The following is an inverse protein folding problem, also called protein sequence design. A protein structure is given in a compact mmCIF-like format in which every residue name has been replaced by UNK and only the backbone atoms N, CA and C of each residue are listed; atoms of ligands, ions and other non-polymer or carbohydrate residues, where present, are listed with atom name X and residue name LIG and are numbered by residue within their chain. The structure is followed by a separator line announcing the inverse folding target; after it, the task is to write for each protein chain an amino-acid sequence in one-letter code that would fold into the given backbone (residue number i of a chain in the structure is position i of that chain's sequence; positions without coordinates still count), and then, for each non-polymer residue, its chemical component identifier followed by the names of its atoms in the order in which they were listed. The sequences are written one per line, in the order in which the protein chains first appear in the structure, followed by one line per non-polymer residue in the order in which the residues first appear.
data_IF_249132359439
#
_entry.id   IF_249132359439
#
_cell.length_a   1.000
_cell.length_b   1.000
_cell.length_c   1.000
_cell.angle_alpha   90.00
_cell.angle_beta   90.00
_cell.angle_gamma   90.00
#
_symmetry.space_group_name_H-M   'P 1'
#
loop_
_entity.id
_entity.type
_entity.pdbx_description
1 polymer ?
#
# COMPACT_ATOMS: atom_id res chain seq x y z
N UNK A 1 19.04 -9.68 2.11
CA UNK A 1 18.00 -8.72 2.30
C UNK A 1 17.62 -8.62 0.73
N UNK A 2 16.85 -8.85 0.29
CA UNK A 2 16.59 -8.73 -1.29
C UNK A 2 15.50 -7.54 -1.29
N UNK A 3 15.64 -6.31 -1.63
CA UNK A 3 14.64 -5.34 -1.67
C UNK A 3 13.92 -5.75 -2.89
N UNK A 4 12.48 -5.08 -3.23
CA UNK A 4 11.33 -5.66 -3.93
C UNK A 4 11.49 -5.31 -5.16
N UNK A 5 12.29 -5.25 -6.02
CA UNK A 5 13.34 -4.94 -7.18
C UNK A 5 13.89 -6.34 -7.43
N UNK A 6 14.15 -7.75 -6.47
CA UNK A 6 15.50 -8.38 -6.34
C UNK A 6 15.17 -9.50 -7.73
N UNK A 7 13.47 -9.06 -8.27
CA UNK A 7 13.41 -9.97 -9.32
C UNK A 7 13.29 -9.03 -10.86
N UNK A 8 13.77 -8.55 -11.22
CA UNK A 8 13.95 -7.12 -12.41
C UNK A 8 12.67 -7.99 -13.46
N UNK A 9 11.98 -9.34 -13.51
CA UNK A 9 10.61 -8.99 -14.14
C UNK A 9 9.33 -8.92 -13.38
N UNK A 10 9.87 -9.23 -12.14
CA UNK A 10 8.57 -8.71 -11.17
C UNK A 10 8.10 -7.07 -11.40
N UNK A 11 6.23 -7.52 -11.40
CA UNK A 11 5.84 -5.87 -11.91
C UNK A 11 6.00 -5.03 -9.92
N UNK A 12 6.11 -3.98 -10.33
CA UNK A 12 6.32 -2.65 -9.17
C UNK A 12 5.20 -3.10 -8.02
N UNK A 13 5.21 -3.28 -7.01
CA UNK A 13 4.21 -2.78 -5.63
C UNK A 13 4.11 -1.50 -5.76
N UNK A 14 2.86 -1.53 -5.27
CA UNK A 14 2.71 0.04 -4.44
C UNK A 14 3.45 0.53 -3.36
N UNK A 15 3.87 -0.55 -2.72
CA UNK A 15 4.68 -0.19 -1.09
C UNK A 15 5.84 -1.26 -1.42
N UNK A 16 6.89 -1.00 -0.77
CA UNK A 16 8.31 -2.00 -0.84
C UNK A 16 7.96 -3.12 0.47
N UNK A 17 8.55 -4.62 -0.37
CA UNK A 17 8.50 -5.65 0.92
C UNK A 17 9.88 -6.04 1.24
N UNK A 18 10.21 -6.76 1.95
CA UNK A 18 11.08 -6.85 2.68
C UNK A 18 11.03 -8.48 2.88
N UNK A 19 11.44 -9.80 2.21
CA UNK A 19 11.34 -10.77 2.25
C UNK A 19 12.40 -11.94 2.81
N UNK A 20 11.49 -12.91 3.05
CA UNK A 20 12.64 -13.54 4.22
C UNK A 20 13.44 -14.81 3.08
N UNK A 21 15.05 -14.78 2.72
CA UNK A 21 15.30 -15.41 1.80
C UNK A 21 15.33 -17.08 2.30
N UNK A 22 14.77 -17.85 1.11
CA UNK A 22 14.58 -19.05 1.67
C UNK A 22 13.12 -20.34 2.41
N UNK A 23 12.01 -18.64 2.49
CA UNK A 23 10.68 -19.31 3.20
C UNK A 23 10.20 -19.11 2.10
N UNK A 24 9.25 -20.21 1.85
CA UNK A 24 7.61 -19.92 0.88
C UNK A 24 6.36 -19.91 1.73
N UNK A 25 6.00 -18.79 1.61
CA UNK A 25 4.48 -18.24 2.24
C UNK A 25 3.78 -17.82 1.44
N UNK A 26 2.93 -17.88 0.56
CA UNK A 26 1.95 -17.03 -0.17
C UNK A 26 0.78 -16.69 0.26
N UNK A 27 0.55 -15.40 0.30
CA UNK A 27 -1.01 -14.58 0.74
C UNK A 27 -2.13 -15.19 -0.81
N UNK A 28 -3.11 -15.36 -0.39
CA UNK A 28 -4.00 -16.13 -1.25
C UNK A 28 -4.56 -14.95 -2.06
N UNK A 29 -4.41 -13.01 -2.08
CA UNK A 29 -4.42 -12.51 -2.81
C UNK A 29 -3.28 -12.40 -4.12
N UNK A 30 -1.89 -12.82 -4.04
CA UNK A 30 -0.99 -13.19 -4.67
C UNK A 30 -0.68 -14.37 -5.38
N UNK A 31 -1.94 -15.16 -5.29
CA UNK A 31 -1.50 -17.02 -5.44
C UNK A 31 -1.00 -17.04 -7.00
N UNK A 32 -1.50 -16.09 -7.84
CA UNK A 32 -1.11 -16.20 -9.30
C UNK A 32 -0.37 -14.79 -9.46
N UNK A 33 0.31 -14.08 -8.97
CA UNK A 33 0.89 -12.86 -9.49
C UNK A 33 2.32 -13.45 -9.51
N UNK A 34 3.06 -12.59 -10.29
CA UNK A 34 4.30 -13.02 -10.41
C UNK A 34 5.63 -12.14 -9.25
N UNK A 35 4.77 -12.03 -8.01
CA UNK A 35 5.36 -11.38 -6.98
C UNK A 35 6.11 -12.17 -5.81
N UNK A 36 7.78 -12.01 -5.63
CA UNK A 36 8.02 -12.76 -4.49
C UNK A 36 7.34 -13.40 -3.32
N UNK A 37 7.55 -14.53 -3.12
CA UNK A 37 7.00 -15.28 -2.01
C UNK A 37 7.67 -15.85 -0.73
N UNK A 38 7.35 -15.60 0.64
CA UNK A 38 8.02 -15.96 1.51
C UNK A 38 7.31 -14.98 2.42
N UNK A 39 7.94 -15.00 4.39
CA UNK A 39 7.36 -14.48 5.27
C UNK A 39 8.51 -13.01 4.71
N UNK A 40 7.58 -12.10 5.09
CA UNK A 40 8.29 -10.41 5.06
C UNK A 40 7.88 -9.17 5.86
N UNK A 41 8.37 -8.48 5.06
CA UNK A 41 7.95 -7.12 6.11
C UNK A 41 7.24 -5.78 5.28
N UNK A 42 6.34 -5.38 5.84
CA UNK A 42 5.85 -4.21 4.56
C UNK A 42 6.70 -3.02 5.26
N UNK A 43 7.24 -2.18 4.00
CA UNK A 43 7.66 -1.08 4.45
C UNK A 43 7.01 0.19 3.54
N UNK A 44 5.97 1.13 4.80
CA UNK A 44 5.37 2.03 4.02
C UNK A 44 6.28 3.22 4.51
N UNK A 45 6.35 4.11 3.49
CA UNK A 45 6.57 5.30 3.25
C UNK A 45 5.94 6.52 3.74
N UNK A 46 6.18 7.24 4.39
CA UNK A 46 5.31 8.25 5.26
C UNK A 46 5.72 9.54 4.10
N UNK A 47 4.72 9.86 3.64
CA UNK A 47 5.09 11.22 3.38
C UNK A 47 4.36 12.67 3.60
N UNK A 48 4.90 13.62 3.43
CA UNK A 48 4.44 14.63 3.62
C UNK A 48 2.62 15.00 2.85
N UNK A 49 1.95 15.94 3.35
CA UNK A 49 0.52 16.40 3.00
C UNK A 49 0.67 17.51 2.34
N UNK A 50 -0.41 17.88 1.49
CA UNK A 50 -0.79 19.54 1.36
C UNK A 50 -1.18 20.41 3.12
N UNK A 51 -1.04 21.46 2.43
CA UNK A 51 -1.25 22.06 3.99
C UNK A 51 -3.08 22.57 4.08
N UNK A 52 -3.12 22.86 2.99
CA UNK A 52 -5.20 23.07 2.86
C UNK A 52 -5.53 21.89 3.09
N UNK A 53 -6.65 22.10 3.72
CA UNK A 53 -7.53 21.01 3.72
C UNK A 53 -8.55 20.28 2.43
N UNK A 54 -8.84 21.24 1.81
CA UNK A 54 -9.69 20.80 0.84
C UNK A 54 -8.51 20.42 -0.09
N UNK A 55 -7.36 20.46 -0.43
CA UNK A 55 -6.34 19.70 -1.59
C UNK A 55 -6.27 18.37 -0.73
N UNK A 56 -6.23 18.01 0.38
CA UNK A 56 -5.74 17.16 1.45
C UNK A 56 -6.99 16.41 1.43
N UNK A 57 -8.33 16.87 1.13
CA UNK A 57 -9.23 15.98 0.76
C UNK A 57 -9.14 15.40 -0.89
N UNK A 58 -9.13 15.63 -1.58
CA UNK A 58 -9.39 15.92 -3.01
C UNK A 58 -7.54 14.83 -3.46
N UNK A 59 -6.49 14.97 -2.45
CA UNK A 59 -5.26 14.10 -2.91
C UNK A 59 -6.02 12.72 -2.63
N UNK A 60 -6.48 12.41 -1.23
CA UNK A 60 -7.35 11.22 -0.74
C UNK A 60 -7.97 10.64 -1.53
N UNK A 61 -8.97 11.38 -2.00
CA UNK A 61 -10.05 10.44 -3.36
C UNK A 61 -9.03 9.84 -4.11
N UNK A 62 -7.91 10.95 -4.97
CA UNK A 62 -7.43 10.52 -6.43
C UNK A 62 -6.54 9.37 -5.67
N UNK A 63 -5.83 9.54 -4.63
CA UNK A 63 -4.82 8.23 -4.33
C UNK A 63 -5.98 6.71 -3.88
N UNK A 64 -7.23 7.08 -3.67
CA UNK A 64 -8.02 6.01 -3.38
C UNK A 64 -8.78 5.49 -4.67
N UNK A 65 -8.76 5.91 -6.01
CA UNK A 65 -8.94 5.82 -7.30
C UNK A 65 -7.78 5.25 -8.15
N UNK A 66 -6.52 5.76 -7.83
CA UNK A 66 -5.37 4.79 -8.40
C UNK A 66 -5.40 3.51 -7.82
N UNK A 67 -5.53 3.86 -6.00
CA UNK A 67 -5.04 2.29 -5.54
C UNK A 67 -6.28 1.48 -6.72
N UNK A 68 -7.40 1.89 -6.68
CA UNK A 68 -8.60 0.93 -7.24
C UNK A 68 -8.11 0.91 -8.47
N UNK A 69 -7.39 1.75 -9.03
CA UNK A 69 -7.54 0.98 -10.60
C UNK A 69 -6.25 0.40 -11.14
N UNK A 70 -5.21 0.26 -10.01
CA UNK A 70 -3.95 -0.08 -9.95
C UNK A 70 -4.32 -1.78 -9.31
N UNK A 71 -5.23 -2.23 -8.95
CA UNK A 71 -5.94 -3.34 -8.49
C UNK A 71 -6.86 -4.20 -8.87
N UNK A 72 -7.23 -2.83 -10.32
CA UNK A 72 -8.79 -3.97 -10.52
C UNK A 72 -7.27 -4.51 -12.28
N UNK A 73 -6.22 -3.67 -12.32
CA UNK A 73 -5.60 -4.70 -13.42
C UNK A 73 -5.46 -5.79 -13.00
N UNK A 74 -4.50 -5.58 -11.15
CA UNK A 74 -3.49 -7.25 -10.86
C UNK A 74 -5.24 -8.30 -10.96
N UNK A 75 -6.62 -8.13 -11.02
CA UNK A 75 -7.71 -8.59 -10.94
C UNK A 75 -8.02 -9.47 -12.37
N UNK A 76 -7.05 -8.36 -13.29
CA UNK A 76 -7.36 -8.58 -14.66
C UNK A 76 -6.12 -9.52 -15.52
N UNK A 77 -5.13 -9.22 -14.91
CA UNK A 77 -3.54 -9.89 -15.73
C UNK A 77 -3.10 -10.71 -14.78
N UNK A 78 -3.93 -11.45 -13.39
CA UNK A 78 -3.70 -12.17 -12.57
C UNK A 78 -4.88 -12.87 -12.14
N UNK A 79 -5.73 -13.55 -12.73
CA UNK A 79 -6.81 -13.92 -12.34
C UNK A 79 -6.60 -15.10 -11.07
N UNK A 80 -7.16 -14.76 -9.77
CA UNK A 80 -7.18 -15.69 -9.13
C UNK A 80 -8.64 -16.65 -8.68
N UNK A 81 -8.55 -17.81 -8.97
CA UNK A 81 -9.42 -19.02 -9.31
C UNK A 81 -10.52 -18.95 -7.35
N UNK A 82 -9.53 -18.83 -6.60
CA UNK A 82 -10.32 -18.84 -5.15
C UNK A 82 -11.02 -18.28 -4.79
N UNK A 83 -10.18 -16.75 -5.39
CA UNK A 83 -11.28 -15.28 -5.08
C UNK A 83 -12.44 -15.30 -5.95
N UNK A 84 -11.94 -15.80 -7.22
CA UNK A 84 -13.15 -15.74 -7.94
C UNK A 84 -14.45 -16.39 -8.12
N UNK A 85 -13.88 -17.94 -7.34
CA UNK A 85 -15.19 -18.96 -6.71
C UNK A 85 -15.83 -18.52 -5.69
N UNK A 86 -15.04 -17.71 -4.63
CA UNK A 86 -15.68 -17.21 -3.59
C UNK A 86 -16.31 -15.83 -3.75
N UNK A 87 -15.94 -14.51 -4.66
CA UNK A 87 -16.63 -13.45 -5.13
C UNK A 87 -17.99 -14.11 -6.07
N UNK A 88 -17.87 -15.43 -7.19
CA UNK A 88 -19.29 -15.78 -7.55
C UNK A 88 -20.28 -16.03 -6.35
N UNK A 89 -20.27 -16.25 -5.84
CA UNK A 89 -21.41 -16.77 -4.38
C UNK A 89 -22.16 -15.87 -4.51
N UNK A 90 -22.00 -14.74 -4.38
CA UNK A 90 -23.18 -13.67 -4.72
C UNK A 90 -23.45 -12.62 -5.96
N UNK A 91 -24.48 -12.85 -6.36
CA UNK A 91 -25.17 -11.78 -7.49
C UNK A 91 -23.84 -10.75 -7.56
N UNK A 92 -24.10 -9.56 -6.44
CA UNK A 92 -23.26 -8.32 -6.42
C UNK A 92 -21.76 -8.31 -6.01
N UNK A 93 -21.26 -9.47 -5.89
CA UNK A 93 -19.79 -9.63 -6.04
C UNK A 93 -19.47 -10.11 -6.98
N UNK A 94 -19.89 -10.74 -7.74
CA UNK A 94 -19.50 -11.61 -9.06
C UNK A 94 -19.89 -9.90 -10.09
N UNK A 95 -20.77 -9.37 -9.87
CA UNK A 95 -20.95 -7.71 -10.96
C UNK A 95 -19.90 -7.20 -10.88
N UNK A 96 -19.47 -7.04 -9.44
CA UNK A 96 -18.42 -6.02 -8.98
C UNK A 96 -16.90 -6.66 -9.55
N UNK A 97 -16.82 -7.57 -9.61
CA UNK A 97 -15.31 -8.40 -10.06
C UNK A 97 -15.43 -8.19 -11.30
N UNK A 98 -16.89 -8.59 -11.84
CA UNK A 98 -16.39 -8.18 -13.78
C UNK A 98 -16.41 -6.67 -14.25
N UNK A 99 -17.10 -5.89 -13.52
CA UNK A 99 -16.38 -4.32 -13.21
C UNK A 99 -14.76 -4.09 -13.28
N UNK A 100 -14.45 -4.82 -11.89
CA UNK A 100 -13.19 -4.66 -11.63
C UNK A 100 -12.26 -5.32 -12.84
N UNK A 101 -12.65 -6.47 -13.75
CA UNK A 101 -11.91 -6.99 -14.70
C UNK A 101 -12.43 -6.39 -15.99
N UNK A 102 -13.10 -5.55 -16.21
CA UNK A 102 -13.71 -4.87 -17.56
C UNK A 102 -12.86 -3.62 -17.02
N UNK A 103 -12.62 -2.91 -15.83
CA UNK A 103 -11.90 -1.32 -15.47
C UNK A 103 -9.79 -2.09 -15.83
N UNK A 104 -9.54 -3.08 -15.43
CA UNK A 104 -8.34 -3.81 -15.55
C UNK A 104 -8.15 -4.21 -16.55
N UNK A 105 -8.71 -4.37 -17.58
CA UNK A 105 -8.65 -4.63 -19.26
C UNK A 105 -8.24 -3.55 -20.30
N UNK A 106 -9.28 -2.39 -19.73
CA UNK A 106 -9.23 -0.62 -19.84
C UNK A 106 -7.56 0.12 -19.72
N UNK A 107 -6.98 -0.50 -18.31
CA UNK A 107 -6.28 0.36 -18.12
C UNK A 107 -4.77 -0.15 -18.60
N UNK A 108 -4.65 -1.52 -19.33
CA UNK A 108 -3.82 -2.85 -19.50
C UNK A 108 -2.93 -2.39 -20.48
N UNK A 109 -3.45 -0.88 -21.16
CA UNK A 109 -2.77 -0.04 -22.66
C UNK A 109 -1.04 0.39 -22.07
N UNK A 110 -1.06 0.17 -20.70
CA UNK A 110 0.35 0.80 -19.69
C UNK A 110 0.63 -0.37 -18.68
N UNK A 111 1.73 -0.52 -17.98
CA UNK A 111 1.70 -1.46 -17.86
C UNK A 111 1.58 -1.45 -16.51
N UNK A 112 1.26 -2.57 -15.51
CA UNK A 112 1.37 -2.20 -13.81
C UNK A 112 2.24 -1.44 -13.15
N UNK A 113 3.24 -1.58 -13.63
CA UNK A 113 4.61 -0.60 -13.10
C UNK A 113 4.55 0.63 -13.48
N UNK A 114 4.28 1.25 -14.54
CA UNK A 114 3.76 2.49 -14.85
C UNK A 114 2.60 2.98 -13.81
N UNK A 115 1.58 2.25 -13.82
CA UNK A 115 1.29 2.83 -12.49
C UNK A 115 1.05 3.22 -11.33
N UNK A 116 2.05 2.05 -10.76
CA UNK A 116 2.87 1.92 -9.93
C UNK A 116 3.58 3.50 -9.58
N UNK A 117 4.13 3.57 -10.28
CA UNK A 117 5.52 4.94 -10.56
C UNK A 117 4.41 6.05 -10.58
N UNK A 118 3.21 6.15 -11.43
CA UNK A 118 2.22 7.55 -11.52
C UNK A 118 1.77 7.83 -9.86
N UNK A 119 1.36 6.46 -9.21
CA UNK A 119 0.40 6.63 -7.90
C UNK A 119 1.89 6.91 -7.07
N UNK A 120 3.11 7.00 -7.19
CA UNK A 120 4.35 7.14 -6.46
C UNK A 120 4.62 8.79 -6.21
N UNK A 121 4.33 8.73 -7.60
CA UNK A 121 5.31 10.38 -8.46
C UNK A 121 3.77 11.65 -7.67
N UNK A 122 2.16 10.98 -7.46
CA UNK A 122 1.64 11.98 -7.48
C UNK A 122 1.13 11.67 -6.12
N UNK A 123 1.54 10.91 -4.81
CA UNK A 123 1.96 10.68 -3.73
C UNK A 123 2.86 11.18 -2.78
N UNK A 124 3.87 11.26 -3.55
CA UNK A 124 5.28 12.01 -3.14
C UNK A 124 5.64 13.65 -3.39
N UNK A 125 4.32 14.18 -4.34
CA UNK A 125 4.67 15.66 -4.67
C UNK A 125 4.84 16.62 -3.34
N UNK A 126 4.25 16.45 -3.00
CA UNK A 126 3.67 17.50 -1.64
C UNK A 126 5.74 17.30 -0.48
N UNK A 127 6.48 15.94 -1.15
CA UNK A 127 7.49 16.17 -0.34
C UNK A 127 8.05 17.32 0.26
N UNK A 128 8.21 18.61 -0.12
CA UNK A 128 9.29 19.70 0.34
C UNK A 128 8.01 20.22 1.14
N UNK A 129 6.39 20.06 1.37
CA UNK A 129 5.37 20.94 1.93
C UNK A 129 6.35 20.86 3.24
N UNK A 130 5.91 22.34 4.00
CA UNK A 130 6.10 21.94 5.36
C UNK A 130 5.11 22.21 6.25
N UNK A 131 3.97 21.57 5.83
CA UNK A 131 2.23 21.24 6.64
C UNK A 131 2.67 20.88 7.76
N UNK A 132 3.80 19.93 8.48
CA UNK A 132 4.03 19.33 9.43
C UNK A 132 3.16 17.83 9.29
N UNK A 133 2.22 17.92 8.53
CA UNK A 133 1.36 16.41 8.49
C UNK A 133 1.75 15.30 6.94
N UNK A 134 1.41 14.46 7.97
CA UNK A 134 2.33 12.89 7.50
C UNK A 134 1.09 12.20 7.26
N UNK A 135 1.00 11.10 6.18
CA UNK A 135 0.42 9.85 6.07
C UNK A 135 1.16 9.13 5.28
N UNK A 136 1.00 7.77 5.21
CA UNK A 136 1.54 6.36 4.50
C UNK A 136 0.27 6.42 3.66
N UNK A 137 1.17 6.05 2.66
CA UNK A 137 0.07 5.70 1.18
C UNK A 137 -0.91 5.20 1.51
N UNK A 138 -1.10 3.82 2.33
CA UNK A 138 -2.15 3.28 2.07
C UNK A 138 -3.00 3.29 3.46
N UNK A 139 -2.31 4.33 4.37
CA UNK A 139 -3.30 4.37 5.56
C UNK A 139 -4.05 5.74 5.20
N UNK A 140 -5.23 5.94 6.03
CA UNK A 140 -6.28 7.19 6.08
C UNK A 140 -5.72 7.93 6.64
N UNK A 141 -5.37 7.96 8.17
CA UNK A 141 -4.85 8.47 9.03
C UNK A 141 -3.90 9.25 9.20
N UNK A 142 -4.07 10.61 8.98
CA UNK A 142 -3.31 11.54 8.95
C UNK A 142 -2.47 11.99 10.34
N UNK A 143 -1.46 11.63 9.99
CA UNK A 143 -0.48 12.50 11.56
C UNK A 143 0.15 13.27 11.22
N UNK A 144 0.27 14.16 12.50
CA UNK A 144 1.24 15.66 12.79
C UNK A 144 2.85 14.76 13.19
N UNK A 145 3.55 15.56 12.00
CA UNK A 145 4.83 15.25 12.08
C UNK A 145 5.56 15.22 13.81
N UNK A 146 5.60 15.24 14.16
CA UNK A 146 5.77 15.27 15.93
C UNK A 146 5.30 13.94 16.39
N UNK A 147 4.37 13.14 15.99
CA UNK A 147 4.07 11.85 16.75
C UNK A 147 5.09 10.97 15.91
N UNK A 148 5.48 11.29 15.13
CA UNK A 148 6.74 10.75 14.78
C UNK A 148 8.26 10.78 15.09
N UNK A 149 8.40 11.52 15.44
CA UNK A 149 9.86 12.52 15.16
C UNK A 149 9.69 13.86 16.48
N UNK A 150 11.41 13.70 17.36
CA UNK A 150 11.81 12.68 17.19
C UNK A 150 11.62 11.09 17.45
N UNK A 151 11.88 10.35 16.81
CA UNK A 151 11.90 9.24 17.49
C UNK A 151 12.37 8.49 18.77
N UNK A 152 11.53 7.80 19.25
CA UNK A 152 11.87 6.90 20.70
C UNK A 152 12.36 5.65 20.09
N UNK A 153 13.12 5.45 21.24
CA UNK A 153 13.80 4.17 21.65
C UNK A 153 12.60 3.29 22.48
N UNK A 154 12.69 1.70 21.92
CA UNK A 154 12.16 0.31 22.66
C UNK A 154 12.55 -1.02 22.48
N UNK A 155 12.45 -1.45 23.21
CA UNK A 155 12.89 -3.40 23.02
C UNK A 155 11.67 -4.22 22.59
N UNK A 156 12.22 -4.61 21.57
CA UNK A 156 11.26 -5.87 20.38
C UNK A 156 12.49 -6.91 20.35
N UNK A 157 11.86 -7.71 20.84
CA UNK A 157 12.27 -9.50 21.00
C UNK A 157 14.32 -9.23 21.32
N UNK A 158 14.69 -8.79 22.17
CA UNK A 158 15.73 -7.99 22.47
C UNK A 158 16.42 -7.08 21.52
N UNK A 159 16.16 -6.52 20.57
CA UNK A 159 16.67 -5.88 20.19
C UNK A 159 16.09 -4.24 20.08
N UNK A 160 17.50 -3.83 19.69
CA UNK A 160 16.40 -2.12 20.11
C UNK A 160 16.54 -1.20 18.41
N UNK A 161 15.01 -1.02 18.72
CA UNK A 161 14.31 -0.17 17.28
C UNK A 161 14.08 0.94 17.59
N UNK A 162 13.57 1.65 16.58
CA UNK A 162 13.18 3.00 16.47
C UNK A 162 11.57 2.92 16.27
N UNK A 163 11.36 3.81 17.50
CA UNK A 163 10.01 4.10 17.88
C UNK A 163 9.09 4.93 17.17
N UNK A 164 7.73 5.54 16.87
CA UNK A 164 7.17 6.76 16.65
C UNK A 164 7.86 7.78 18.15
N UNK A 165 7.94 9.02 18.25
CA UNK A 165 8.42 9.95 19.46
C UNK A 165 7.22 9.76 20.26
N UNK A 166 5.66 9.62 20.00
CA UNK A 166 4.76 9.88 20.70
C UNK A 166 4.25 8.19 20.46
N UNK A 167 4.33 7.34 20.95
CA UNK A 167 3.80 6.17 20.53
C UNK A 167 2.36 5.62 21.62
N UNK A 168 1.85 6.79 21.88
CA UNK A 168 0.63 6.30 22.53
C UNK A 168 -0.18 6.93 21.64
N UNK A 169 0.28 8.50 21.13
CA UNK A 169 -0.79 9.28 20.07
C UNK A 169 -0.93 8.35 18.92
N UNK A 170 0.07 8.10 18.13
CA UNK A 170 0.09 6.92 17.28
C UNK A 170 -0.62 5.33 17.47
N UNK A 171 -0.47 4.73 18.67
CA UNK A 171 -1.51 3.73 18.82
C UNK A 171 -2.91 4.00 19.19
N UNK A 172 -3.16 5.44 19.48
CA UNK A 172 -4.52 5.48 19.96
C UNK A 172 -5.55 5.97 18.38
N UNK A 173 -4.64 6.73 17.69
CA UNK A 173 -5.21 7.28 16.25
C UNK A 173 -5.28 6.18 15.78
N UNK A 174 -4.43 5.32 15.52
CA UNK A 174 -4.24 3.89 14.52
C UNK A 174 -5.62 2.85 15.33
N UNK A 175 -5.79 2.87 16.17
CA UNK A 175 -6.53 1.58 16.42
C UNK A 175 -7.38 1.94 17.81
N UNK A 176 -7.44 3.07 18.12
CA UNK A 176 -8.58 3.62 19.08
C UNK A 176 -8.09 3.72 20.33
N UNK A 177 -8.87 4.13 21.24
CA UNK A 177 -8.87 4.14 22.91
C UNK A 177 -8.73 3.00 23.57
N UNK A 178 -8.86 1.96 23.27
CA UNK A 178 -9.08 0.43 23.86
C UNK A 178 -7.53 0.29 24.59
#
# INVERSE_FOLDING_TARGET
LEGPNANENAPKQTFAKIYLKGTDLTDIYDLNTPYLHGIYIDIFILDNLAGHSIIRKADAKVSEILKFIINSQTYYEYPNPLIEKFMKMKASTHLYLNFRKFLGFMISFKSHTFWCNWFDKFFSRHKKTSSGLTQFSWSREVFDRSVYYPCSEGDFEGLKVKLPGNVHEYLRKSYGDD
#
